data_IF_381406466186
#
_entry.id   IF_381406466186
#
_cell.length_a   1.000
_cell.length_b   1.000
_cell.length_c   1.000
_cell.angle_alpha   90.00
_cell.angle_beta   90.00
_cell.angle_gamma   90.00
#
_symmetry.space_group_name_H-M   'P 1'
#
loop_
_entity.id
_entity.type
_entity.pdbx_description
1 polymer ?
#
# COMPACT_ATOMS: atom_id res chain seq x y z
N UNK A 1 5.56 23.63 -5.73
CA UNK A 1 4.03 22.56 -5.77
C UNK A 1 2.66 23.47 -5.09
N UNK A 2 1.44 23.32 -5.28
CA UNK A 2 0.68 23.73 -4.58
C UNK A 2 0.08 22.93 -3.94
N UNK A 3 0.13 23.10 -2.44
CA UNK A 3 -0.91 22.33 -1.34
C UNK A 3 -2.08 21.89 -1.31
N UNK A 4 -2.66 20.94 -1.02
CA UNK A 4 -4.48 20.58 -0.94
C UNK A 4 -4.46 20.47 0.38
N UNK A 5 -3.70 19.53 0.78
CA UNK A 5 -4.36 19.53 2.21
C UNK A 5 -2.80 19.66 2.91
N UNK A 6 -2.29 19.79 4.19
CA UNK A 6 -1.55 20.29 4.74
C UNK A 6 -2.00 19.88 6.59
N UNK A 7 -1.27 19.80 7.56
CA UNK A 7 -1.17 19.46 8.85
C UNK A 7 -0.57 20.20 9.71
N UNK A 8 -0.91 21.05 10.79
CA UNK A 8 0.22 21.72 11.63
C UNK A 8 0.09 21.76 13.30
N UNK A 9 1.11 21.04 13.77
CA UNK A 9 1.42 20.10 14.89
C UNK A 9 0.34 19.87 15.22
N UNK A 10 -0.73 18.72 14.41
CA UNK A 10 -1.20 17.85 14.30
C UNK A 10 -1.47 16.78 15.62
N UNK A 11 -2.45 16.85 16.49
CA UNK A 11 -2.37 15.29 17.62
C UNK A 11 -3.75 14.82 17.48
N UNK A 12 -3.35 13.99 17.13
CA UNK A 12 -4.81 12.99 17.06
C UNK A 12 -4.75 11.44 18.09
N UNK A 13 -5.99 11.74 18.15
CA UNK A 13 -6.39 10.47 19.47
C UNK A 13 -7.68 10.09 20.20
N UNK A 14 -8.08 9.24 21.26
CA UNK A 14 -9.63 9.62 21.20
C UNK A 14 -10.16 10.83 22.96
N UNK A 15 -10.38 10.86 22.63
CA UNK A 15 -11.51 11.89 24.24
C UNK A 15 -12.92 10.83 24.57
N UNK A 16 -12.11 10.21 25.21
CA UNK A 16 -13.14 9.34 26.37
C UNK A 16 -13.99 10.35 27.32
N UNK A 17 -15.43 10.09 27.00
CA UNK A 17 -16.09 10.99 28.28
C UNK A 17 -15.75 10.43 29.63
N UNK A 18 -15.16 11.19 30.66
CA UNK A 18 -14.93 10.88 32.17
C UNK A 18 -13.01 10.12 32.46
N UNK A 19 -12.86 9.82 31.04
CA UNK A 19 -11.20 9.64 31.38
C UNK A 19 -10.43 9.86 30.63
N UNK A 20 -8.80 9.75 30.65
CA UNK A 20 -7.85 10.94 30.02
C UNK A 20 -7.45 10.35 28.77
N UNK A 21 -7.62 11.36 28.22
CA UNK A 21 -7.76 12.10 26.57
C UNK A 21 -6.17 10.64 26.14
N UNK A 22 -6.40 9.49 25.50
CA UNK A 22 -6.30 8.57 24.96
C UNK A 22 -5.25 9.40 23.53
N UNK A 23 -4.13 9.92 23.42
CA UNK A 23 -3.16 10.56 22.17
C UNK A 23 -2.49 9.63 21.54
N UNK A 24 -2.78 9.39 20.32
CA UNK A 24 -2.36 7.79 19.49
C UNK A 24 -0.85 8.69 18.55
N UNK A 25 -1.34 9.80 18.05
CA UNK A 25 -0.11 10.58 17.86
C UNK A 25 -0.02 12.30 17.83
N UNK A 26 1.44 12.98 18.25
CA UNK A 26 1.50 14.23 18.21
C UNK A 26 2.42 14.55 17.26
N UNK A 27 2.22 15.92 17.14
CA UNK A 27 3.55 16.90 16.10
C UNK A 27 3.45 16.07 14.91
N UNK A 28 1.93 15.89 14.29
CA UNK A 28 2.00 15.99 12.87
C UNK A 28 2.44 16.69 11.69
N UNK A 29 3.09 17.45 10.91
CA UNK A 29 3.15 17.88 10.08
C UNK A 29 3.74 17.33 8.55
N UNK A 30 2.41 17.19 7.55
CA UNK A 30 2.66 16.53 6.88
C UNK A 30 2.00 17.04 5.56
N UNK A 31 2.02 17.37 4.12
CA UNK A 31 1.66 17.78 3.38
C UNK A 31 1.17 16.74 2.50
N UNK A 32 -0.16 16.54 1.76
CA UNK A 32 -0.50 16.45 0.18
C UNK A 32 -0.54 16.82 -0.90
N UNK A 33 0.27 16.09 -1.90
CA UNK A 33 0.25 17.14 -3.04
C UNK A 33 -0.66 17.09 -4.48
N UNK A 34 -1.20 17.78 -4.98
CA UNK A 34 -2.11 17.22 -5.80
C UNK A 34 -0.91 16.51 -7.36
N UNK A 35 -1.59 15.29 -8.18
CA UNK A 35 -0.93 14.70 -9.07
C UNK A 35 -0.08 13.08 -7.88
N UNK A 36 0.32 13.47 -6.75
CA UNK A 36 0.86 12.19 -6.22
C UNK A 36 -0.03 11.32 -5.96
N UNK A 37 0.22 9.79 -5.55
CA UNK A 37 0.11 8.78 -5.19
C UNK A 37 0.93 8.59 -3.78
N UNK A 38 0.08 9.44 -2.34
CA UNK A 38 1.00 8.99 -1.26
C UNK A 38 0.44 7.47 -0.37
N UNK A 39 1.19 6.72 -0.01
CA UNK A 39 1.32 5.57 0.60
C UNK A 39 1.71 5.41 2.07
N UNK A 40 0.57 5.50 3.20
CA UNK A 40 0.55 5.35 4.29
C UNK A 40 0.82 3.82 4.94
N UNK A 41 2.05 3.55 5.17
CA UNK A 41 2.64 2.55 5.75
C UNK A 41 3.14 2.62 7.06
N UNK A 42 2.78 1.31 8.07
CA UNK A 42 3.58 1.26 9.29
C UNK A 42 2.34 -0.01 9.86
N UNK A 43 3.07 -0.44 10.95
CA UNK A 43 2.42 -2.01 11.85
C UNK A 43 1.16 -1.35 11.78
N UNK A 44 0.42 -2.64 12.65
CA UNK A 44 -0.99 -2.46 12.85
C UNK A 44 -1.03 -1.81 14.26
N UNK A 45 -2.12 -0.89 14.61
CA UNK A 45 -1.74 -0.25 15.80
C UNK A 45 -1.23 1.09 15.58
N UNK A 46 -0.49 1.43 14.55
CA UNK A 46 0.51 2.43 14.87
C UNK A 46 -0.84 3.75 14.17
N UNK A 47 -1.92 4.20 14.23
CA UNK A 47 -2.71 5.13 14.02
C UNK A 47 -3.04 5.38 13.04
N UNK A 48 -2.44 4.91 11.84
CA UNK A 48 -2.77 4.68 10.49
C UNK A 48 -4.33 5.54 10.24
N UNK A 49 -5.25 4.63 10.53
CA UNK A 49 -6.54 4.57 10.04
C UNK A 49 -7.49 5.70 11.18
N UNK A 50 -6.77 6.32 12.71
CA UNK A 50 -7.49 7.33 12.93
C UNK A 50 -6.83 8.58 12.31
N UNK A 51 -5.52 8.57 12.04
CA UNK A 51 -4.77 9.69 11.13
C UNK A 51 -6.09 9.64 9.82
N UNK A 52 -6.19 8.88 8.77
CA UNK A 52 -6.84 9.26 7.65
C UNK A 52 -8.20 9.89 8.00
N UNK A 53 -8.83 9.07 9.05
CA UNK A 53 -9.78 9.90 9.97
C UNK A 53 -9.99 10.80 9.87
N UNK A 54 -9.02 12.03 10.87
CA UNK A 54 -8.78 13.36 11.08
C UNK A 54 -8.89 13.86 9.89
N UNK A 55 -7.87 13.10 8.84
CA UNK A 55 -7.38 13.75 7.28
C UNK A 55 -8.83 14.49 6.68
N UNK A 56 -9.82 13.58 7.06
CA UNK A 56 -10.77 13.05 5.81
C UNK A 56 -11.85 14.13 7.01
N UNK A 57 -11.54 14.80 7.85
CA UNK A 57 -12.74 15.32 8.81
C UNK A 57 -13.41 14.46 9.43
N UNK A 58 -13.58 13.35 9.76
CA UNK A 58 -14.30 12.39 10.32
C UNK A 58 -14.14 12.59 11.30
N UNK A 59 -13.21 12.82 12.37
CA UNK A 59 -12.54 12.80 13.68
C UNK A 59 -12.01 14.20 13.79
N UNK A 60 -12.44 14.92 14.87
CA UNK A 60 -11.77 16.00 15.19
C UNK A 60 -10.51 15.85 15.77
N UNK A 61 -9.32 16.65 15.59
CA UNK A 61 -7.84 16.48 16.21
C UNK A 61 -8.01 16.49 17.79
N UNK A 62 -7.41 16.23 18.44
CA UNK A 62 -6.90 16.74 19.81
C UNK A 62 -6.22 18.03 20.25
N UNK A 63 -5.11 18.20 19.58
CA UNK A 63 -4.61 19.09 19.03
C UNK A 63 -3.81 19.65 17.55
N UNK A 64 -3.38 20.96 17.13
CA UNK A 64 -3.52 21.55 16.15
C UNK A 64 -4.38 21.49 15.17
N UNK A 65 -4.14 21.76 13.88
CA UNK A 65 -5.29 21.83 13.05
C UNK A 65 -5.01 21.25 11.30
N UNK A 66 -5.58 20.99 10.74
CA UNK A 66 -5.49 20.83 9.58
C UNK A 66 -6.52 21.61 8.57
N UNK A 67 -5.36 21.72 7.61
CA UNK A 67 -5.77 22.86 6.77
C UNK A 67 -6.00 21.89 4.99
N UNK A 68 -7.46 22.87 4.53
CA UNK A 68 -7.75 22.79 3.16
C UNK A 68 -7.57 23.64 2.02
N UNK A 69 -6.65 23.78 1.48
CA UNK A 69 -5.86 25.00 0.66
C UNK A 69 -5.75 26.16 1.84
N UNK A 70 -6.52 26.59 1.82
CA UNK A 70 -6.23 28.29 2.79
C UNK A 70 -7.41 27.87 4.27
N UNK A 71 -7.97 26.85 3.93
CA UNK A 71 -9.08 26.92 4.98
C UNK A 71 -9.26 25.90 6.30
N UNK A 72 -9.72 26.05 7.33
CA UNK A 72 -9.26 24.80 8.47
C UNK A 72 -10.51 23.92 8.49
N UNK A 73 -9.72 22.68 7.48
CA UNK A 73 -10.65 21.61 7.40
C UNK A 73 -12.14 21.12 8.35
N UNK A 74 -12.01 21.66 9.74
CA UNK A 74 -12.77 20.96 11.60
C UNK A 74 -13.21 22.22 11.28
N UNK A 75 -13.64 22.95 10.54
CA UNK A 75 -14.21 24.55 10.20
C UNK A 75 -15.47 24.27 9.12
N UNK A 76 -15.01 23.40 8.40
CA UNK A 76 -15.82 23.93 7.20
C UNK A 76 -16.94 23.06 7.20
N UNK A 77 -18.31 23.24 6.73
CA UNK A 77 -19.65 22.91 6.83
C UNK A 77 -19.10 21.50 6.02
N UNK A 78 -19.82 20.32 6.66
CA UNK A 78 -19.52 18.62 6.33
C UNK A 78 -19.86 18.70 4.77
N UNK A 79 -20.80 19.29 4.03
CA UNK A 79 -21.20 19.26 2.45
C UNK A 79 -20.03 20.06 1.39
N UNK A 80 -19.35 20.84 2.29
CA UNK A 80 -17.96 21.45 1.54
C UNK A 80 -16.82 20.63 1.89
N UNK A 81 -16.81 20.10 2.70
CA UNK A 81 -15.23 19.06 3.20
C UNK A 81 -15.52 18.06 1.76
N UNK A 82 -17.45 17.43 2.13
CA UNK A 82 -17.30 16.27 0.96
C UNK A 82 -17.42 16.41 -0.43
N UNK A 83 -17.15 17.63 -0.85
CA UNK A 83 -16.89 18.47 -2.74
C UNK A 83 -15.27 18.33 -1.96
N UNK A 84 -15.04 18.25 -1.69
CA UNK A 84 -13.04 18.35 -1.50
C UNK A 84 -12.36 16.84 -1.51
N UNK A 85 -13.13 16.27 -0.43
CA UNK A 85 -12.17 14.94 0.01
C UNK A 85 -13.40 14.05 -0.36
N UNK A 86 -12.63 12.52 -0.57
CA UNK A 86 -13.54 11.20 -0.33
C UNK A 86 -12.58 10.54 -0.06
N UNK A 87 -13.85 9.62 0.58
CA UNK A 87 -13.05 8.46 1.48
C UNK A 87 -13.46 7.26 1.23
N UNK A 88 -12.89 6.54 0.99
CA UNK A 88 -13.02 4.80 0.51
C UNK A 88 -12.58 3.86 2.03
N UNK A 89 -13.38 3.26 2.69
CA UNK A 89 -13.38 2.50 4.00
C UNK A 89 -12.80 0.72 3.53
N UNK A 90 -12.32 0.31 3.87
CA UNK A 90 -11.87 -1.22 4.00
C UNK A 90 -13.32 -1.90 4.69
N UNK A 91 -13.89 -1.49 5.15
CA UNK A 91 -15.32 -1.97 5.91
C UNK A 91 -16.34 -2.15 4.66
N UNK A 92 -16.84 -3.67 4.45
CA UNK A 92 -17.94 -4.48 3.30
C UNK A 92 -19.12 -3.44 3.96
N UNK A 93 -19.07 -2.73 3.00
CA UNK A 93 -20.67 -2.05 3.19
C UNK A 93 -21.91 -3.02 2.44
N UNK A 94 -22.78 -3.49 3.62
CA UNK A 94 -23.94 -4.47 3.42
C UNK A 94 -24.78 -3.47 2.60
N UNK A 95 -25.20 -3.53 1.10
CA UNK A 95 -26.40 -2.23 0.77
C UNK A 95 -27.33 -3.07 0.30
N UNK A 96 -27.32 -4.47 0.72
CA UNK A 96 -28.82 -5.20 -0.39
C UNK A 96 -27.94 -5.19 -1.26
N UNK A 97 -29.85 -5.09 -2.45
CA UNK A 97 -29.68 -5.43 -3.76
C UNK A 97 -29.37 -4.19 -4.51
N UNK A 98 -28.60 -2.96 -3.89
CA UNK A 98 -28.50 -1.85 -5.00
C UNK A 98 -27.34 -2.50 -6.18
N UNK A 99 -27.63 -1.68 -7.46
CA UNK A 99 -26.99 -2.00 -8.13
C UNK A 99 -25.28 -1.24 -8.30
N UNK A 100 -24.44 -1.56 -9.11
CA UNK A 100 -23.06 -0.58 -9.07
C UNK A 100 -23.56 0.87 -9.31
N UNK A 101 -24.16 0.84 -10.59
CA UNK A 101 -24.90 2.42 -10.82
C UNK A 101 -25.49 3.14 -9.48
N UNK A 102 -26.31 2.43 -8.86
CA UNK A 102 -27.00 3.25 -8.06
C UNK A 102 -25.81 3.23 -6.67
N UNK A 103 -24.76 2.83 -6.62
CA UNK A 103 -24.25 2.62 -5.20
C UNK A 103 -23.26 4.17 -6.02
N UNK A 104 -22.49 4.17 -7.09
CA UNK A 104 -21.73 5.47 -7.48
C UNK A 104 -22.83 6.83 -7.42
N UNK A 105 -24.09 6.68 -7.69
CA UNK A 105 -24.96 7.51 -7.51
C UNK A 105 -25.07 8.26 -6.46
N UNK A 106 -24.41 7.33 -5.41
CA UNK A 106 -24.90 8.22 -4.37
C UNK A 106 -23.32 9.02 -3.96
N UNK A 107 -22.60 8.57 -4.88
CA UNK A 107 -21.85 9.90 -4.61
C UNK A 107 -22.21 11.27 -4.77
N UNK A 108 -22.68 11.35 -5.76
CA UNK A 108 -23.20 12.73 -6.00
C UNK A 108 -24.08 13.46 -4.71
N UNK A 109 -24.11 12.56 -3.48
CA UNK A 109 -24.95 12.78 -2.41
C UNK A 109 -24.71 14.83 -2.20
N UNK A 110 -23.62 15.02 -2.75
CA UNK A 110 -23.09 16.57 -1.46
C UNK A 110 -23.45 17.34 -2.61
N UNK A 111 -23.75 17.32 -3.81
CA UNK A 111 -24.50 18.25 -5.04
C UNK A 111 -26.27 17.91 -5.10
N UNK A 112 -26.64 16.96 -4.37
CA UNK A 112 -28.24 16.69 -4.75
C UNK A 112 -28.83 17.70 -3.75
N UNK A 113 -30.38 18.02 -4.53
CA UNK A 113 -31.44 18.47 -3.68
C UNK A 113 -31.55 17.47 -2.04
N UNK A 114 -32.40 18.11 -1.37
CA UNK A 114 -32.90 17.92 0.29
C UNK A 114 -33.53 16.07 -0.60
N UNK A 115 -33.72 15.77 -1.50
CA UNK A 115 -35.09 14.89 -2.32
C UNK A 115 -33.87 13.84 -3.32
N UNK A 116 -32.52 13.90 -2.73
CA UNK A 116 -31.40 13.33 -3.65
C UNK A 116 -31.84 13.02 -4.96
N UNK A 117 -32.66 13.92 -5.64
CA UNK A 117 -32.48 13.97 -7.39
C UNK A 117 -31.18 14.19 -7.91
N UNK A 118 -30.91 13.28 -8.77
CA UNK A 118 -29.99 13.36 -9.99
C UNK A 118 -30.19 14.38 -10.89
N UNK A 119 -29.77 15.18 -11.41
CA UNK A 119 -29.67 16.29 -12.37
C UNK A 119 -29.65 15.15 -13.67
N UNK A 120 -29.23 15.63 -14.75
CA UNK A 120 -28.30 14.79 -16.44
C UNK A 120 -26.99 15.48 -16.22
N UNK A 121 -26.32 16.24 -15.38
CA UNK A 121 -25.50 16.07 -15.16
C UNK A 121 -24.73 15.25 -14.23
N UNK A 122 -25.63 14.88 -13.19
CA UNK A 122 -24.98 13.90 -12.03
C UNK A 122 -24.91 12.07 -12.82
N UNK A 123 -25.85 12.25 -13.42
CA UNK A 123 -25.86 10.77 -13.98
C UNK A 123 -24.40 11.41 -15.20
N UNK A 124 -24.15 11.65 -16.01
CA UNK A 124 -22.99 12.14 -16.73
C UNK A 124 -21.86 11.35 -16.14
N UNK A 125 -21.40 12.42 -15.02
CA UNK A 125 -20.61 12.40 -13.66
C UNK A 125 -20.60 10.89 -13.20
N UNK A 126 -21.83 10.01 -12.61
CA UNK A 126 -21.53 8.69 -12.58
C UNK A 126 -21.08 7.91 -13.26
N UNK A 127 -21.66 8.18 -14.89
CA UNK A 127 -21.22 6.99 -15.59
C UNK A 127 -19.74 7.45 -16.32
N UNK A 128 -19.33 8.41 -16.46
CA UNK A 128 -17.60 8.47 -16.35
C UNK A 128 -17.36 7.90 -15.50
N UNK A 129 -17.43 7.79 -14.07
CA UNK A 129 -16.72 7.35 -13.03
C UNK A 129 -16.87 6.24 -13.18
N UNK A 130 -17.91 5.18 -13.87
CA UNK A 130 -17.86 3.95 -13.53
C UNK A 130 -16.92 3.62 -15.14
N UNK A 131 -16.74 4.39 -16.09
CA UNK A 131 -16.12 4.50 -17.13
C UNK A 131 -14.40 4.54 -17.00
N UNK A 132 -13.70 5.56 -16.14
CA UNK A 132 -12.66 6.06 -15.37
C UNK A 132 -11.76 4.72 -15.00
N UNK A 133 -12.76 3.73 -13.82
CA UNK A 133 -12.31 3.21 -13.30
C UNK A 133 -12.53 1.13 -13.82
N UNK A 134 -12.79 1.66 -15.29
CA UNK A 134 -13.02 0.35 -16.20
C UNK A 134 -14.44 -0.74 -15.45
N UNK A 135 -15.30 -0.04 -15.25
CA UNK A 135 -16.72 -1.01 -14.56
C UNK A 135 -18.14 -0.74 -15.09
N UNK A 136 -17.76 0.38 -16.03
CA UNK A 136 -19.27 0.48 -16.78
C UNK A 136 -20.14 -0.61 -17.03
N UNK A 137 -19.72 -1.45 -17.62
CA UNK A 137 -20.38 -2.92 -17.93
C UNK A 137 -20.77 -3.69 -16.45
N UNK A 138 -20.69 -3.21 -15.62
CA UNK A 138 -21.16 -3.85 -14.22
C UNK A 138 -22.36 -3.04 -13.47
N UNK A 139 -22.75 -1.73 -14.62
CA UNK A 139 -23.50 -0.54 -14.15
C UNK A 139 -24.88 -1.33 -13.80
N UNK A 140 -25.68 -2.04 -14.34
CA UNK A 140 -26.52 -2.41 -13.87
C UNK A 140 -26.74 -3.68 -12.72
N UNK A 141 -25.25 -4.41 -12.65
CA UNK A 141 -25.31 -5.38 -11.63
C UNK A 141 -25.89 -5.09 -10.13
N UNK A 142 -26.19 -5.90 -9.20
CA UNK A 142 -26.15 -5.90 -7.69
C UNK A 142 -24.86 -6.28 -7.68
N UNK A 143 -24.35 -5.48 -5.97
CA UNK A 143 -23.24 -5.33 -5.73
C UNK A 143 -23.09 -6.90 -4.96
N UNK A 144 -24.23 -7.75 -4.70
CA UNK A 144 -23.68 -8.99 -4.28
C UNK A 144 -22.91 -10.25 -4.95
N UNK A 145 -23.67 -9.51 -6.63
CA UNK A 145 -23.10 -10.52 -7.76
C UNK A 145 -21.42 -9.68 -8.38
N UNK A 146 -21.08 -8.84 -7.38
CA UNK A 146 -19.31 -8.55 -7.72
C UNK A 146 -18.54 -9.53 -7.04
N UNK A 147 -17.34 -9.57 -7.88
CA UNK A 147 -16.08 -10.27 -7.18
C UNK A 147 -15.57 -8.84 -6.50
N UNK A 148 -14.85 -9.40 -5.14
CA UNK A 148 -14.03 -8.17 -4.63
C UNK A 148 -13.22 -6.92 -5.15
N UNK A 149 -12.57 -7.38 -6.38
CA UNK A 149 -12.14 -6.54 -7.15
C UNK A 149 -12.65 -5.48 -8.07
N UNK A 150 -14.46 -6.17 -8.67
CA UNK A 150 -15.49 -5.26 -9.31
C UNK A 150 -15.84 -4.74 -7.89
N UNK A 151 -16.17 -4.78 -6.95
CA UNK A 151 -16.18 -4.23 -5.92
C UNK A 151 -15.40 -3.14 -5.28
N UNK A 152 -14.62 -3.68 -5.18
CA UNK A 152 -13.44 -2.36 -5.39
C UNK A 152 -13.30 -0.94 -6.32
N UNK A 153 -13.44 -1.50 -7.33
CA UNK A 153 -13.44 -0.58 -8.79
C UNK A 153 -14.79 0.75 -8.31
N UNK A 154 -16.00 -0.28 -8.30
CA UNK A 154 -16.79 0.41 -8.36
C UNK A 154 -16.76 1.57 -6.82
N UNK A 155 -16.54 1.01 -5.69
CA UNK A 155 -16.35 1.97 -4.44
C UNK A 155 -15.58 3.34 -4.91
N UNK A 156 -14.62 2.92 -5.53
CA UNK A 156 -13.25 3.95 -6.27
C UNK A 156 -14.64 4.86 -6.60
N UNK A 157 -15.26 4.19 -7.95
CA UNK A 157 -16.03 5.12 -9.04
C UNK A 157 -16.92 5.57 -8.09
N UNK A 158 -17.47 5.45 -6.82
CA UNK A 158 -18.73 6.19 -5.99
C UNK A 158 -17.48 6.99 -5.66
N UNK A 159 -16.11 7.65 -4.96
CA UNK A 159 -15.40 8.03 -4.35
C UNK A 159 -15.25 9.48 -5.86
N UNK A 160 -15.17 9.14 -6.42
CA UNK A 160 -14.55 9.69 -8.18
C UNK A 160 -16.30 10.46 -8.43
N UNK A 161 -17.36 10.22 -8.28
CA UNK A 161 -18.38 10.45 -8.34
C UNK A 161 -18.73 11.82 -7.95
N UNK A 162 -17.91 12.28 -6.54
CA UNK A 162 -18.03 12.98 -5.50
C UNK A 162 -17.27 14.21 -6.66
N UNK A 163 -16.45 14.30 -7.22
CA UNK A 163 -15.02 15.40 -8.16
C UNK A 163 -14.49 15.79 -7.60
N UNK A 164 -13.46 14.79 -6.32
CA UNK A 164 -13.17 15.11 -4.90
C UNK A 164 -11.40 15.66 -5.51
N UNK A 165 -10.77 17.11 -5.03
CA UNK A 165 -9.27 17.06 -5.05
C UNK A 165 -8.82 15.96 -4.27
N UNK A 166 -8.93 15.71 -3.56
CA UNK A 166 -8.73 14.74 -2.30
C UNK A 166 -8.92 13.14 -2.36
N UNK A 167 -8.45 12.18 -2.26
CA UNK A 167 -8.80 10.73 -2.39
C UNK A 167 -8.07 10.11 -1.29
N UNK A 168 -8.90 9.29 -0.09
CA UNK A 168 -8.75 9.06 0.92
C UNK A 168 -8.89 7.46 1.27
N UNK A 169 -7.70 6.88 0.92
CA UNK A 169 -8.60 5.25 0.79
C UNK A 169 -7.78 3.91 1.98
N UNK A 170 -8.65 3.76 2.93
CA UNK A 170 -8.03 2.80 4.12
C UNK A 170 -8.03 1.28 3.41
N UNK A 171 -6.75 0.91 3.59
CA UNK A 171 -6.58 -0.68 2.42
C UNK A 171 -7.21 -0.67 1.44
N UNK A 172 -6.97 -0.16 0.35
CA UNK A 172 -8.04 -0.68 -0.82
C UNK A 172 -7.69 -1.67 -1.26
N UNK A 173 -6.62 -2.82 -1.38
CA UNK A 173 -6.27 -3.84 -1.48
C UNK A 173 -6.53 -4.96 -1.03
N UNK A 174 -6.87 -4.69 0.30
CA UNK A 174 -7.24 -5.73 1.56
C UNK A 174 -8.44 -6.75 0.77
N UNK A 175 -8.01 -8.18 0.69
CA UNK A 175 -8.95 -8.99 0.34
C UNK A 175 -8.82 -9.35 -1.32
N UNK A 176 -7.70 -8.37 -1.65
CA UNK A 176 -7.96 -8.77 -3.11
C UNK A 176 -6.43 -9.66 -3.32
N UNK A 177 -6.59 -10.63 -4.61
CA UNK A 177 -5.68 -11.49 -5.23
C UNK A 177 -4.47 -10.76 -5.90
N UNK A 178 -3.51 -10.97 -5.57
CA UNK A 178 -2.13 -10.30 -6.49
C UNK A 178 -2.29 -9.37 -7.24
N UNK A 179 -2.88 -10.28 -8.60
CA UNK A 179 -3.07 -9.57 -9.74
C UNK A 179 -3.66 -7.97 -9.83
N UNK A 180 -5.04 -8.59 -9.07
CA UNK A 180 -5.86 -7.19 -8.83
C UNK A 180 -5.48 -6.35 -7.68
N UNK A 181 -4.20 -6.47 -6.69
CA UNK A 181 -3.96 -5.33 -5.91
C UNK A 181 -3.32 -4.42 -6.80
N UNK A 182 -2.36 -5.01 -7.72
CA UNK A 182 -1.40 -4.46 -9.11
C UNK A 182 -2.29 -3.62 -9.72
N UNK A 183 -3.69 -4.30 -10.34
CA UNK A 183 -4.53 -3.24 -11.34
C UNK A 183 -4.70 -2.14 -10.07
N UNK A 184 -5.36 -2.39 -9.11
CA UNK A 184 -6.24 -1.22 -7.84
C UNK A 184 -5.24 -0.39 -7.96
N UNK A 185 -3.87 -0.77 -7.88
CA UNK A 185 -2.54 0.39 -7.68
C UNK A 185 -2.50 0.90 -8.95
N UNK A 186 -2.25 0.43 -9.84
CA UNK A 186 -2.43 1.34 -11.09
C UNK A 186 -3.47 2.22 -11.17
N UNK A 187 -4.93 1.84 -11.26
CA UNK A 187 -5.70 2.69 -11.23
C UNK A 187 -5.50 3.89 -10.52
N UNK A 188 -4.92 3.75 -9.19
CA UNK A 188 -5.14 4.93 -8.13
C UNK A 188 -3.77 5.78 -8.74
N UNK A 189 -2.38 5.41 -9.33
CA UNK A 189 -1.58 6.08 -9.92
C UNK A 189 -1.99 6.89 -10.72
N UNK A 190 -2.67 5.95 -12.00
CA UNK A 190 -3.35 6.97 -13.16
C UNK A 190 -3.97 7.96 -12.45
N UNK A 191 -5.64 8.12 -11.61
CA UNK A 191 -5.82 9.18 -11.18
C UNK A 191 -5.33 10.10 -10.39
N UNK A 192 -4.30 9.68 -9.42
CA UNK A 192 -3.00 10.79 -9.37
C UNK A 192 -2.87 11.42 -9.94
N UNK A 193 -2.11 11.03 -11.36
CA UNK A 193 -1.45 11.75 -12.37
C UNK A 193 -2.60 12.44 -13.54
N UNK A 194 -3.19 11.71 -13.85
CA UNK A 194 -3.85 12.22 -14.80
C UNK A 194 -4.85 13.70 -14.33
N UNK A 195 -5.95 12.91 -13.31
CA UNK A 195 -6.87 13.74 -12.79
C UNK A 195 -6.04 15.08 -12.03
N UNK A 196 -4.82 14.77 -11.54
CA UNK A 196 -3.99 15.86 -10.60
C UNK A 196 -4.58 15.96 -9.33
N UNK A 197 -5.13 14.87 -8.66
CA UNK A 197 -5.64 14.34 -7.64
C UNK A 197 -4.44 14.29 -6.42
N UNK A 198 -4.80 14.66 -5.26
CA UNK A 198 -3.87 14.19 -4.09
C UNK A 198 -4.66 12.96 -3.86
N UNK A 199 -4.07 11.47 -3.73
CA UNK A 199 -4.20 10.43 -3.48
C UNK A 199 -3.14 9.99 -2.14
N UNK A 200 -3.81 9.51 -0.95
CA UNK A 200 -3.34 8.65 0.41
C UNK A 200 -3.99 7.72 0.92
N UNK A 201 -3.33 6.38 0.46
CA UNK A 201 -3.67 5.40 0.79
C UNK A 201 -3.02 4.37 1.88
N UNK A 202 -3.81 3.63 2.64
CA UNK A 202 -3.48 2.92 3.66
C UNK A 202 -2.82 1.54 2.77
N UNK A 203 -1.80 1.23 3.31
CA UNK A 203 -1.71 -0.58 2.69
C UNK A 203 -0.59 -1.37 4.01
N UNK A 204 -0.65 -2.64 4.12
CA UNK A 204 0.37 -3.52 4.38
C UNK A 204 1.39 -4.24 3.18
N UNK A 205 0.87 -4.06 1.59
CA UNK A 205 1.73 -4.22 0.94
C UNK A 205 2.89 -3.37 0.45
N UNK A 206 3.98 -3.82 1.60
CA UNK A 206 5.16 -3.07 1.14
C UNK A 206 5.78 -3.04 -0.03
N UNK A 207 5.78 -4.14 -0.77
CA UNK A 207 6.32 -4.50 -2.03
C UNK A 207 5.68 -3.17 -3.13
N UNK A 208 4.51 -2.99 -3.28
CA UNK A 208 3.76 -2.38 -4.21
C UNK A 208 3.93 -0.74 -3.67
N UNK A 209 3.51 -0.59 -2.36
CA UNK A 209 4.00 0.54 -1.98
C UNK A 209 5.11 1.47 -2.50
N UNK A 210 6.95 0.87 -2.08
CA UNK A 210 7.78 0.87 -2.86
C UNK A 210 8.00 1.28 -4.42
N UNK A 211 7.55 0.33 -5.14
CA UNK A 211 7.24 0.49 -6.42
C UNK A 211 6.48 1.43 -7.20
N UNK A 212 4.75 1.89 -6.27
CA UNK A 212 4.29 2.77 -6.90
C UNK A 212 3.65 4.21 -6.34
N UNK A 213 4.17 4.07 -5.26
CA UNK A 213 4.15 5.30 -4.53
C UNK A 213 5.09 6.40 -4.88
N UNK A 214 4.36 7.44 -5.04
CA UNK A 214 5.51 8.69 -5.30
C UNK A 214 6.61 9.48 -3.98
N UNK A 215 5.44 9.00 -2.81
CA UNK A 215 5.62 9.41 -1.58
C UNK A 215 5.22 8.35 -0.19
N UNK A 216 5.98 7.89 0.73
CA UNK A 216 6.01 7.28 1.72
C UNK A 216 5.31 8.23 3.07
N UNK A 217 4.50 7.83 3.73
CA UNK A 217 4.58 8.65 5.34
C UNK A 217 4.35 7.11 5.61
N UNK A 218 5.73 7.05 6.38
CA UNK A 218 6.55 6.10 7.36
C UNK A 218 5.70 5.96 8.95
N UNK A 219 4.89 5.13 9.85
CA UNK A 219 4.32 5.66 10.90
C UNK A 219 4.77 4.52 11.79
N UNK A 220 5.84 4.23 12.37
CA UNK A 220 6.64 3.51 13.10
C UNK A 220 5.85 3.35 14.58
N UNK A 221 5.75 2.35 15.17
CA UNK A 221 4.89 1.97 16.58
C UNK A 221 5.77 2.82 17.86
N UNK A 222 4.96 3.90 18.23
CA UNK A 222 5.28 4.43 19.01
C UNK A 222 6.37 5.70 18.69
N UNK A 223 6.48 6.09 17.08
CA UNK A 223 7.58 6.81 16.68
C UNK A 223 7.28 8.02 16.20
N UNK A 224 7.39 9.17 15.42
CA UNK A 224 7.35 10.11 14.99
C UNK A 224 7.33 9.68 13.27
N UNK A 225 6.34 10.04 12.93
CA UNK A 225 5.38 9.98 11.16
C UNK A 225 6.56 10.33 10.77
N UNK A 226 7.56 9.89 9.83
CA UNK A 226 8.16 10.31 8.44
C UNK A 226 7.84 10.08 7.22
N UNK A 227 8.54 11.17 6.50
CA UNK A 227 7.97 11.37 4.95
C UNK A 227 9.20 11.36 4.36
N UNK A 228 8.85 10.80 3.04
CA UNK A 228 10.40 10.79 2.49
C UNK A 228 10.05 9.84 1.06
N UNK A 229 10.96 9.78 -0.11
CA UNK A 229 10.54 8.87 -1.28
C UNK A 229 10.78 7.40 -0.89
N UNK A 230 10.30 6.24 -1.25
CA UNK A 230 10.39 4.76 -1.11
C UNK A 230 11.93 4.90 -0.71
N UNK A 231 12.80 5.20 -1.84
CA UNK A 231 14.10 4.85 -1.95
C UNK A 231 15.00 5.67 -1.09
N UNK A 232 14.73 6.76 -0.74
CA UNK A 232 15.30 7.39 0.49
C UNK A 232 15.26 6.64 1.51
N UNK A 233 14.04 6.57 1.89
CA UNK A 233 13.60 6.04 3.53
C UNK A 233 14.31 4.57 3.36
N UNK A 234 14.25 3.80 2.45
CA UNK A 234 14.95 2.67 2.30
C UNK A 234 16.32 2.89 2.24
N UNK A 235 17.01 3.65 1.85
CA UNK A 235 18.64 3.89 1.66
C UNK A 235 19.34 4.14 3.28
N UNK A 236 18.21 5.50 3.99
CA UNK A 236 18.07 5.53 5.29
C UNK A 236 18.12 4.08 6.21
N UNK A 237 17.72 3.30 5.92
CA UNK A 237 17.40 2.44 6.76
C UNK A 237 16.36 2.72 7.87
N UNK A 238 15.66 3.70 7.17
CA UNK A 238 13.92 4.12 8.17
C UNK A 238 13.04 2.61 8.06
N UNK A 239 12.70 2.04 6.89
CA UNK A 239 12.22 1.00 6.63
C UNK A 239 12.47 -0.26 7.73
N UNK A 240 14.05 -0.32 7.35
CA UNK A 240 14.22 -1.74 8.11
C UNK A 240 14.31 -1.04 9.83
N UNK A 241 14.18 -0.04 10.52
CA UNK A 241 13.53 0.28 11.79
C UNK A 241 12.45 0.39 12.00
N UNK A 242 11.71 0.63 11.11
CA UNK A 242 10.14 0.82 11.63
C UNK A 242 9.39 -0.70 11.68
N UNK A 243 9.83 -1.89 10.70
CA UNK A 243 9.61 -2.87 10.85
C UNK A 243 10.19 -4.12 11.48
N UNK A 244 11.42 -3.41 12.28
CA UNK A 244 12.09 -4.74 12.78
C UNK A 244 11.49 -5.35 14.06
N UNK A 245 11.21 -6.29 14.33
CA UNK A 245 10.58 -7.93 14.88
C UNK A 245 11.51 -8.86 15.04
N UNK A 246 11.20 -9.56 16.68
CA UNK A 246 11.98 -10.40 16.78
C UNK A 246 11.88 -11.46 15.48
N UNK A 247 12.82 -11.79 15.03
CA UNK A 247 13.00 -12.82 13.90
C UNK A 247 12.64 -12.22 12.38
N UNK A 248 12.48 -10.71 12.50
CA UNK A 248 11.93 -10.67 10.95
C UNK A 248 13.11 -8.84 10.77
N UNK A 249 13.88 -9.60 9.56
CA UNK A 249 14.71 -8.26 9.44
C UNK A 249 14.25 -7.14 7.74
N UNK A 250 14.53 -6.46 7.84
CA UNK A 250 13.99 -5.78 6.19
C UNK A 250 15.52 -5.46 5.61
N UNK A 251 15.64 -6.72 4.20
CA UNK A 251 16.57 -6.49 3.49
C UNK A 251 16.68 -5.01 2.93
N UNK A 252 17.41 -4.21 2.63
CA UNK A 252 17.65 -2.85 1.66
C UNK A 252 18.07 -3.26 0.40
N UNK A 253 18.84 -3.99 -0.02
CA UNK A 253 18.99 -4.53 -1.25
C UNK A 253 18.23 -4.94 -1.55
N UNK A 254 17.69 -5.47 -1.37
CA UNK A 254 16.12 -6.69 -1.67
C UNK A 254 14.81 -6.03 -2.10
N UNK A 255 14.83 -5.33 -1.07
CA UNK A 255 13.23 -4.09 -0.60
C UNK A 255 12.91 -5.39 -0.44
N UNK A 256 12.93 -6.78 0.74
CA UNK A 256 12.07 -7.45 1.09
C UNK A 256 12.48 -7.66 2.50
N UNK A 257 11.55 -8.18 2.89
CA UNK A 257 11.41 -9.10 4.41
C UNK A 257 11.87 -10.51 4.49
N UNK A 258 13.33 -10.67 5.25
CA UNK A 258 14.12 -11.89 5.91
C UNK A 258 13.89 -12.46 6.94
N UNK A 259 13.10 -13.62 6.88
CA UNK A 259 13.12 -14.24 8.21
C UNK A 259 14.96 -14.44 8.84
N UNK A 260 14.98 -14.13 9.83
CA UNK A 260 16.34 -14.41 10.28
C UNK A 260 16.11 -16.35 11.17
N UNK A 261 17.31 -16.95 10.76
CA UNK A 261 17.31 -18.62 10.90
C UNK A 261 18.79 -18.86 11.39
N UNK A 262 18.85 -19.70 12.18
CA UNK A 262 20.12 -20.21 12.96
C UNK A 262 20.79 -20.33 11.84
N UNK A 263 21.70 -19.59 11.75
CA UNK A 263 22.96 -19.38 10.44
C UNK A 263 23.36 -21.10 10.50
N UNK A 264 23.22 -21.52 9.14
CA UNK A 264 24.30 -22.74 8.51
C UNK A 264 25.63 -22.24 8.27
N UNK A 265 26.59 -21.41 8.42
CA UNK A 265 27.19 -21.32 7.65
C UNK A 265 27.21 -19.95 6.37
N UNK A 266 28.08 -19.29 5.83
CA UNK A 266 28.62 -19.12 4.20
C UNK A 266 28.60 -20.11 3.44
N UNK A 267 27.75 -19.56 2.84
CA UNK A 267 27.92 -20.41 1.03
C UNK A 267 28.07 -19.71 0.01
N UNK A 268 29.28 -20.18 -1.22
CA UNK A 268 29.57 -19.79 -2.36
C UNK A 268 28.66 -19.96 -3.34
N UNK A 269 27.82 -19.02 -3.74
CA UNK A 269 26.97 -19.02 -5.45
C UNK A 269 27.58 -18.36 -6.39
N UNK A 270 27.67 -19.24 -7.69
CA UNK A 270 27.98 -18.85 -8.39
C UNK A 270 27.12 -18.70 -9.56
N UNK A 271 27.00 -18.23 -10.53
CA UNK A 271 26.07 -17.96 -11.99
C UNK A 271 25.08 -16.90 -12.36
N UNK A 272 24.74 -16.49 -13.31
CA UNK A 272 23.60 -15.27 -13.22
C UNK A 272 22.18 -16.46 -13.81
N UNK A 273 21.31 -15.08 -13.51
CA UNK A 273 19.96 -15.06 -14.13
C UNK A 273 19.13 -15.42 -13.02
N UNK A 274 17.70 -15.97 -13.74
CA UNK A 274 16.56 -16.82 -13.07
C UNK A 274 16.95 -17.92 -11.73
N UNK A 275 18.06 -18.82 -12.76
CA UNK A 275 18.18 -19.74 -11.47
C UNK A 275 19.48 -19.43 -10.62
N UNK A 276 20.11 -18.28 -10.85
CA UNK A 276 21.19 -18.08 -9.49
C UNK A 276 19.81 -17.46 -8.64
N UNK A 277 19.20 -16.63 -8.80
CA UNK A 277 18.32 -15.95 -8.17
C UNK A 277 17.39 -17.16 -7.21
N UNK A 278 16.89 -18.04 -7.76
CA UNK A 278 15.87 -18.85 -7.12
C UNK A 278 16.73 -19.75 -6.14
N UNK A 279 18.21 -20.21 -6.86
CA UNK A 279 19.22 -20.95 -5.97
C UNK A 279 19.02 -20.32 -5.04
N UNK A 280 19.95 -19.05 -4.83
CA UNK A 280 20.14 -17.92 -3.65
C UNK A 280 18.90 -18.02 -2.63
N UNK A 281 17.80 -17.73 -2.76
CA UNK A 281 16.67 -18.19 -2.01
C UNK A 281 16.24 -19.40 -1.29
N UNK A 282 16.46 -20.62 -2.57
CA UNK A 282 16.25 -21.64 -1.72
C UNK A 282 17.61 -22.15 -0.84
N UNK A 283 19.23 -21.66 -0.76
CA UNK A 283 19.98 -21.62 0.44
C UNK A 283 19.51 -20.81 1.76
N UNK A 284 19.28 -19.27 1.22
CA UNK A 284 18.67 -18.51 2.08
C UNK A 284 17.56 -19.39 3.09
N UNK A 285 16.43 -19.62 2.39
CA UNK A 285 15.54 -20.67 3.22
C UNK A 285 15.78 -21.47 4.23
N UNK A 286 17.16 -22.16 3.48
CA UNK A 286 17.90 -23.57 4.24
C UNK A 286 19.01 -22.89 5.65
N UNK A 287 18.62 -21.71 5.25
CA UNK A 287 19.79 -20.75 6.55
C UNK A 287 21.28 -20.64 6.35
N UNK A 288 21.63 -20.48 5.08
CA UNK A 288 23.03 -20.37 4.43
C UNK A 288 22.66 -18.42 3.89
N UNK A 289 24.26 -18.72 4.50
CA UNK A 289 24.13 -16.94 3.78
C UNK A 289 25.20 -17.17 3.02
N UNK A 290 24.35 -16.73 1.59
CA UNK A 290 24.98 -16.39 0.09
C UNK A 290 25.85 -15.71 -0.16
N UNK A 291 26.89 -16.02 -0.50
CA UNK A 291 28.14 -15.00 -0.83
C UNK A 291 28.14 -15.52 -2.16
N UNK A 292 27.53 -14.02 -3.25
CA UNK A 292 27.84 -14.59 -4.63
C UNK A 292 29.23 -14.36 -5.15
N UNK A 293 29.78 -15.23 -6.59
CA UNK A 293 30.96 -15.13 -6.85
C UNK A 293 32.36 -14.83 -5.90
N UNK A 294 32.00 -15.72 -4.74
CA UNK A 294 33.18 -16.06 -3.56
C UNK A 294 33.59 -17.43 -4.36
N UNK A 295 34.82 -17.75 -4.51
CA UNK A 295 35.50 -18.94 -4.67
C UNK A 295 36.22 -19.49 -3.59
N UNK A 296 36.19 -18.77 -2.23
CA UNK A 296 36.98 -19.16 -1.11
C UNK A 296 36.12 -19.69 0.03
N UNK A 297 35.06 -19.87 -0.62
CA UNK A 297 33.87 -20.93 0.62
C UNK A 297 34.06 -22.19 0.88
N UNK A 298 33.82 -22.89 2.24
CA UNK A 298 33.92 -24.20 2.05
C UNK A 298 33.09 -25.10 1.46
N UNK A 299 32.08 -24.70 1.44
CA UNK A 299 30.65 -24.92 0.35
C UNK A 299 30.39 -24.11 -0.99
N UNK A 300 30.18 -24.31 -2.21
CA UNK A 300 30.18 -23.60 -3.23
C UNK A 300 29.22 -24.29 -4.45
N UNK A 301 28.09 -23.42 -4.76
CA UNK A 301 27.34 -23.80 -5.44
C UNK A 301 27.24 -23.16 -6.98
N UNK A 302 28.17 -23.97 -8.20
CA UNK A 302 28.34 -23.42 -9.06
C UNK A 302 26.78 -23.65 -9.99
N UNK A 303 26.47 -22.39 -11.19
CA UNK A 303 25.24 -22.78 -11.42
C UNK A 303 25.57 -23.19 -13.23
N UNK A 304 25.83 -24.11 -14.01
CA UNK A 304 26.02 -23.88 -15.31
C UNK A 304 24.45 -24.35 -16.48
N UNK A 305 24.84 -23.48 -17.24
CA UNK A 305 24.10 -23.79 -18.64
C UNK A 305 22.92 -22.73 -18.38
N UNK A 306 21.97 -23.22 -19.62
CA UNK A 306 20.45 -21.61 -19.46
C UNK A 306 19.46 -22.47 -20.09
N UNK A 307 18.22 -21.79 -20.00
CA UNK A 307 16.89 -22.04 -19.96
C UNK A 307 16.52 -23.22 -21.02
N UNK A 308 16.74 -24.48 -19.40
CA UNK A 308 16.20 -25.91 -20.14
C UNK A 308 17.38 -26.89 -19.73
N UNK A 309 18.14 -26.63 -19.75
CA UNK A 309 19.46 -27.12 -19.44
C UNK A 309 20.08 -27.24 -18.38
N UNK A 310 19.98 -26.05 -17.20
CA UNK A 310 20.46 -25.71 -16.30
C UNK A 310 20.70 -27.01 -14.91
N UNK A 311 22.33 -26.96 -14.57
CA UNK A 311 22.87 -28.09 -13.88
C UNK A 311 23.70 -27.09 -12.59
N UNK A 312 23.55 -27.94 -11.46
CA UNK A 312 24.27 -27.16 -10.19
C UNK A 312 25.13 -27.99 -9.53
N UNK A 313 26.63 -27.48 -9.64
CA UNK A 313 27.82 -28.53 -9.05
C UNK A 313 27.95 -28.00 -7.75
N UNK A 314 27.75 -28.85 -6.74
CA UNK A 314 28.16 -28.49 -5.61
C UNK A 314 29.26 -29.16 -5.09
N UNK A 315 30.14 -28.20 -4.69
CA UNK A 315 31.55 -28.63 -4.49
C UNK A 315 31.65 -28.25 -2.95
N UNK A 316 32.48 -29.25 -1.80
CA UNK A 316 32.56 -29.47 -0.59
C UNK A 316 33.94 -30.05 -0.49
N UNK A 317 34.55 -29.61 0.51
CA UNK A 317 36.00 -29.85 0.92
C UNK A 317 36.51 -31.44 0.45
N UNK A 318 35.63 -31.95 -0.15
CA UNK A 318 36.01 -33.83 -0.17
C UNK A 318 35.24 -34.31 -1.37
N UNK A 319 34.25 -33.56 -1.99
CA UNK A 319 33.17 -34.22 -2.96
C UNK A 319 32.56 -33.09 -3.89
N UNK A 320 32.85 -33.34 -5.29
CA UNK A 320 32.33 -32.53 -5.93
C UNK A 320 31.33 -33.10 -6.78
N UNK A 321 30.03 -32.73 -6.55
CA UNK A 321 28.67 -33.47 -7.15
C UNK A 321 27.76 -33.04 -8.18
N UNK A 322 27.27 -32.99 -9.11
CA UNK A 322 26.45 -32.71 -10.52
C UNK A 322 24.91 -32.82 -9.92
N UNK A 323 24.35 -32.01 -10.15
CA UNK A 323 22.85 -32.40 -10.20
C UNK A 323 21.99 -31.61 -11.03
N UNK A 324 20.86 -32.17 -11.72
CA UNK A 324 20.09 -31.73 -12.36
C UNK A 324 18.37 -31.20 -12.00
N UNK A 325 18.24 -30.85 -10.90
CA UNK A 325 17.50 -29.95 -10.38
C UNK A 325 17.58 -29.91 -9.01
N UNK A 326 16.91 -28.39 -8.75
CA UNK A 326 17.61 -27.61 -7.31
C UNK A 326 16.73 -28.51 -6.59
N UNK A 327 15.77 -29.12 -6.67
CA UNK A 327 15.28 -30.08 -5.18
C UNK A 327 16.19 -31.22 -5.05
N UNK A 328 17.28 -31.26 -5.57
CA UNK A 328 18.25 -32.50 -4.71
C UNK A 328 19.59 -31.67 -4.63
N UNK A 329 20.17 -30.54 -4.33
CA UNK A 329 20.75 -29.79 -4.44
C UNK A 329 20.24 -29.30 -2.89
N UNK A 330 18.87 -28.82 -2.38
CA UNK A 330 18.41 -28.45 -1.44
C UNK A 330 18.67 -29.83 -0.42
N UNK A 331 18.12 -31.28 -1.08
CA UNK A 331 17.99 -32.35 -0.18
C UNK A 331 19.41 -32.63 0.47
N UNK A 332 20.41 -32.25 -0.15
CA UNK A 332 21.68 -32.88 -0.07
C UNK A 332 22.70 -31.76 0.99
N UNK A 333 22.01 -30.23 1.32
CA UNK A 333 22.42 -29.65 1.77
C UNK A 333 21.51 -29.14 3.29
N UNK A 334 20.42 -29.48 3.05
CA UNK A 334 19.05 -29.97 4.14
C UNK A 334 19.56 -30.78 5.30
#
# INVERSE_FOLDING_TARGET
>A
MSTVLATHQLAIGYKNAGQATATVLDRIDVTLHPGELTCLIGPNGAGKSTLMRTLAGMQAPLAGRVTLGKDELHRLPPAQVAKQVAVVLTERVEVGNLSAYALVALGRHPYTDWRGRLREQDEQVVRQALQTVGAAHLAARPLSHLSDGERQKVMIARALAQEPAILILDEPTAFLDLPRRVEIMQLLHTLAREGNRAILLSTHDLDLALRMADRLWLLPTGGPLTVGLPEELALNGMLAQAFQSEGVEFDNEQGAFKVQRSPCGPIGLSGHGAAALWTARALERLGYEVVRDSQSMPVQVHIAGSNGSTRWHVIKPNSDTEYKSLTDVIQHLG
#
